data_IF_648732759429
#
_entry.id   IF_648732759429
#
_cell.length_a   1.000
_cell.length_b   1.000
_cell.length_c   1.000
_cell.angle_alpha   90.00
_cell.angle_beta   90.00
_cell.angle_gamma   90.00
#
_symmetry.space_group_name_H-M   'P 1'
#
loop_
_entity.id
_entity.type
_entity.pdbx_description
1 polymer ?
#
# COMPACT_ATOMS: atom_id res chain seq x y z
N UNK A 1 -5.79 -6.95 64.60
CA UNK A 1 -5.25 -7.62 64.19
C UNK A 1 -5.04 -6.96 62.50
N UNK A 2 -4.36 -5.71 62.22
CA UNK A 2 -2.72 -6.49 61.65
C UNK A 2 -3.05 -7.19 59.83
N UNK A 3 -2.45 -6.15 59.07
CA UNK A 3 -1.26 -5.90 58.68
C UNK A 3 -1.21 -6.95 57.57
N UNK A 4 -1.01 -7.07 55.93
CA UNK A 4 0.31 -6.08 55.64
C UNK A 4 -0.63 -5.49 53.86
N UNK A 5 -0.35 -4.73 52.78
CA UNK A 5 1.08 -3.93 52.66
C UNK A 5 2.43 -4.09 52.69
N UNK A 6 3.18 -4.16 51.66
CA UNK A 6 3.16 -3.27 50.39
C UNK A 6 2.86 -3.79 48.76
N UNK A 7 2.65 -3.82 48.01
CA UNK A 7 3.39 -4.11 46.39
C UNK A 7 4.50 -3.67 46.01
N UNK A 8 4.98 -4.76 45.13
CA UNK A 8 6.60 -4.40 44.42
C UNK A 8 6.72 -5.09 43.30
N UNK A 9 7.12 -5.34 42.00
CA UNK A 9 8.19 -4.59 42.24
C UNK A 9 8.59 -3.66 40.87
N UNK A 10 9.05 -2.82 40.54
CA UNK A 10 9.71 -2.53 39.43
C UNK A 10 11.44 -3.16 38.88
N UNK A 11 11.47 -3.92 38.11
CA UNK A 11 12.33 -4.53 37.50
C UNK A 11 13.33 -3.57 36.69
N UNK A 12 14.01 -2.68 37.11
CA UNK A 12 15.09 -1.94 36.79
C UNK A 12 16.57 -2.61 36.99
N UNK A 13 17.47 -2.97 36.16
CA UNK A 13 19.28 -2.34 36.00
C UNK A 13 19.94 -3.41 35.57
N UNK A 14 20.75 -2.70 34.61
CA UNK A 14 21.95 -3.17 34.14
C UNK A 14 22.20 -4.81 33.76
N UNK A 15 23.18 -4.92 32.75
CA UNK A 15 24.98 -5.02 33.28
C UNK A 15 25.92 -4.41 31.80
N UNK A 16 26.82 -3.80 31.46
CA UNK A 16 27.76 -3.47 31.15
C UNK A 16 28.06 -2.94 29.80
N UNK A 17 29.30 -2.39 29.34
CA UNK A 17 29.51 -1.88 27.89
C UNK A 17 30.86 -2.20 27.80
N UNK A 18 30.96 -2.51 26.29
CA UNK A 18 32.40 -2.51 25.95
C UNK A 18 32.49 -3.30 24.46
N UNK A 19 32.55 -2.97 23.30
CA UNK A 19 34.03 -2.53 22.75
C UNK A 19 34.55 -3.41 22.20
N UNK A 20 34.84 -3.42 20.76
CA UNK A 20 36.20 -3.27 19.87
C UNK A 20 35.64 -3.39 18.85
N UNK A 21 36.88 -2.75 17.78
CA UNK A 21 36.27 -2.98 16.28
C UNK A 21 37.33 -3.49 15.54
N UNK A 22 36.72 -4.03 14.18
CA UNK A 22 37.55 -4.83 13.57
C UNK A 22 37.16 -4.58 11.94
N UNK A 23 37.76 -3.83 11.23
CA UNK A 23 38.28 -3.41 10.13
C UNK A 23 37.90 -3.53 9.11
N UNK A 24 38.23 -2.93 7.48
CA UNK A 24 37.52 -2.71 6.39
C UNK A 24 37.39 -3.97 5.78
N UNK A 25 37.05 -4.21 4.91
CA UNK A 25 37.19 -5.21 3.73
C UNK A 25 36.92 -4.05 2.12
N UNK A 26 37.61 -3.38 2.03
CA UNK A 26 36.76 -2.71 0.12
C UNK A 26 37.89 -4.00 -0.77
N UNK A 27 37.45 -4.49 -1.64
CA UNK A 27 37.72 -5.39 -3.01
C UNK A 27 37.61 -4.15 -3.90
N UNK A 28 38.44 -3.76 -4.16
CA UNK A 28 38.07 -3.48 -5.87
C UNK A 28 37.92 -4.02 -6.95
N UNK A 29 38.00 -3.68 -8.35
CA UNK A 29 37.75 -5.36 -8.83
C UNK A 29 39.45 -5.31 -10.19
N UNK A 30 39.34 -6.31 -10.54
CA UNK A 30 39.65 -5.85 -11.66
C UNK A 30 39.52 -7.19 -13.29
N UNK A 31 40.18 -6.64 -14.28
CA UNK A 31 39.00 -7.81 -15.39
C UNK A 31 40.05 -9.25 -15.92
N UNK A 32 39.35 -10.44 -16.55
CA UNK A 32 39.60 -10.45 -17.91
C UNK A 32 38.71 -11.27 -18.88
N UNK A 33 39.44 -11.29 -19.95
CA UNK A 33 38.01 -11.55 -20.94
C UNK A 33 38.35 -13.29 -21.61
N UNK A 34 36.97 -13.85 -22.02
CA UNK A 34 37.00 -14.46 -23.05
C UNK A 34 37.76 -16.40 -23.27
N UNK A 35 36.81 -17.14 -22.94
CA UNK A 35 36.88 -18.06 -24.56
C UNK A 35 35.46 -18.79 -24.54
N UNK A 36 35.16 -18.75 -25.98
CA UNK A 36 35.16 -19.65 -27.22
C UNK A 36 35.09 -20.68 -26.64
N UNK A 37 34.21 -21.67 -27.69
CA UNK A 37 33.83 -21.51 -29.10
C UNK A 37 32.58 -22.43 -29.13
N UNK A 38 31.81 -21.94 -30.26
CA UNK A 38 31.83 -22.32 -31.65
C UNK A 38 31.19 -22.46 -32.52
N UNK A 39 31.48 -21.95 -33.69
CA UNK A 39 31.17 -21.85 -35.20
C UNK A 39 29.53 -22.13 -35.37
N UNK A 40 29.63 -21.00 -36.65
CA UNK A 40 29.01 -21.48 -38.17
C UNK A 40 29.66 -20.48 -38.92
N UNK A 41 30.20 -20.85 -40.02
CA UNK A 41 30.81 -20.36 -41.06
C UNK A 41 30.05 -20.49 -42.35
N UNK A 42 29.31 -19.95 -43.82
CA UNK A 42 30.37 -18.99 -44.44
C UNK A 42 29.71 -17.95 -44.96
N UNK A 43 29.89 -16.49 -45.26
CA UNK A 43 30.82 -16.43 -46.57
C UNK A 43 29.43 -16.35 -48.11
N UNK A 44 28.87 -15.76 -48.51
CA UNK A 44 29.02 -13.77 -48.49
C UNK A 44 27.90 -13.25 -49.37
N UNK A 45 27.94 -12.27 -50.16
CA UNK A 45 28.47 -11.40 -50.62
C UNK A 45 28.47 -9.66 -50.99
N UNK A 46 28.76 -9.05 -51.25
CA UNK A 46 28.64 -7.35 -51.82
C UNK A 46 27.84 -6.66 -52.19
N UNK A 47 26.72 -5.53 -51.44
CA UNK A 47 26.84 -4.27 -52.93
C UNK A 47 25.96 -3.52 -51.96
N UNK A 48 26.70 -2.34 -52.08
CA UNK A 48 25.78 -0.83 -52.01
C UNK A 48 24.88 -0.40 -51.31
N UNK A 49 25.43 -0.28 -49.72
CA UNK A 49 25.29 1.26 -48.90
C UNK A 49 23.79 2.36 -50.17
N UNK A 50 23.03 1.88 -49.09
CA UNK A 50 22.03 3.35 -49.20
C UNK A 50 21.36 3.18 -48.05
N UNK A 51 21.33 4.97 -47.73
CA UNK A 51 21.07 5.50 -45.93
C UNK A 51 19.39 5.53 -46.21
N UNK A 52 18.63 5.20 -45.35
CA UNK A 52 17.01 5.73 -45.20
C UNK A 52 16.99 5.20 -43.86
N UNK A 53 17.17 6.11 -43.00
CA UNK A 53 16.77 6.64 -41.61
C UNK A 53 15.34 5.64 -42.02
N UNK A 54 14.96 4.33 -41.14
CA UNK A 54 13.19 4.12 -40.82
C UNK A 54 12.41 5.02 -39.80
N UNK A 55 11.88 6.39 -40.46
CA UNK A 55 10.59 6.75 -39.68
C UNK A 55 9.72 5.65 -38.78
N UNK A 56 10.05 5.46 -37.82
CA UNK A 56 9.31 3.88 -36.32
C UNK A 56 8.71 5.64 -35.82
N UNK A 57 7.67 6.40 -36.10
CA UNK A 57 6.47 7.22 -35.74
C UNK A 57 6.21 6.20 -34.47
N UNK A 58 6.86 6.56 -33.71
CA UNK A 58 6.26 6.21 -32.18
C UNK A 58 4.39 6.34 -32.11
N UNK A 59 4.17 5.30 -31.74
CA UNK A 59 2.39 5.70 -31.84
C UNK A 59 2.38 5.74 -30.43
N UNK A 60 2.08 7.07 -30.38
CA UNK A 60 1.61 8.03 -28.84
C UNK A 60 0.79 7.30 -28.62
N UNK A 61 1.07 6.77 -27.47
CA UNK A 61 -0.41 5.69 -26.62
C UNK A 61 -1.55 6.41 -26.11
N UNK A 62 -2.01 7.34 -26.66
CA UNK A 62 -3.42 8.19 -26.29
C UNK A 62 -3.93 8.06 -24.96
N UNK A 63 -3.35 8.41 -23.86
CA UNK A 63 -4.00 8.06 -22.65
C UNK A 63 -5.36 8.74 -23.05
N UNK A 64 -5.97 7.28 -22.40
CA UNK A 64 -7.56 7.53 -22.69
C UNK A 64 -7.73 8.30 -20.85
N UNK A 65 -8.34 9.71 -20.79
CA UNK A 65 -8.94 9.92 -19.94
C UNK A 65 -9.60 9.07 -18.88
N UNK A 66 -9.81 8.59 -17.72
CA UNK A 66 -10.37 7.69 -17.33
C UNK A 66 -11.06 8.45 -15.65
N UNK A 67 -12.06 8.98 -16.21
CA UNK A 67 -12.74 9.38 -14.90
C UNK A 67 -13.38 7.94 -14.00
N UNK A 68 -13.53 8.33 -12.89
CA UNK A 68 -13.70 7.31 -11.77
C UNK A 68 -15.58 6.70 -12.41
N UNK A 69 -15.83 5.76 -12.02
CA UNK A 69 -17.13 4.75 -12.33
C UNK A 69 -18.13 5.81 -11.14
N UNK A 70 -19.34 6.20 -11.06
CA UNK A 70 -20.12 6.60 -10.19
C UNK A 70 -20.57 5.60 -9.28
N UNK A 71 -21.19 6.42 -8.43
CA UNK A 71 -21.49 5.43 -7.15
C UNK A 71 -23.08 5.57 -7.16
N UNK A 72 -23.66 4.55 -7.17
CA UNK A 72 -25.19 5.18 -7.39
C UNK A 72 -25.90 4.77 -5.46
N UNK A 73 -26.56 5.63 -5.19
CA UNK A 73 -26.90 5.23 -3.74
C UNK A 73 -27.81 4.27 -3.62
N UNK A 74 -28.66 3.98 -4.42
CA UNK A 74 -29.20 2.74 -3.94
C UNK A 74 -28.59 1.46 -4.07
N UNK A 75 -27.60 1.25 -4.58
CA UNK A 75 -26.78 0.14 -4.68
C UNK A 75 -24.99 0.54 -3.80
N UNK A 76 -25.26 1.25 -3.08
CA UNK A 76 -24.20 1.95 -2.52
C UNK A 76 -23.44 1.11 -1.03
N UNK A 77 -22.76 0.14 -0.80
CA UNK A 77 -22.30 -0.77 0.03
C UNK A 77 -21.58 -0.01 1.22
N UNK A 78 -21.43 0.42 2.44
CA UNK A 78 -20.98 0.66 3.64
C UNK A 78 -19.65 -0.21 4.26
N UNK A 79 -18.82 0.69 4.92
CA UNK A 79 -17.59 -0.53 5.47
C UNK A 79 -18.44 -0.53 6.92
N UNK A 80 -18.28 -1.46 7.72
CA UNK A 80 -18.88 -2.10 9.05
C UNK A 80 -18.20 -1.97 10.21
N UNK A 81 -18.82 -0.99 10.92
CA UNK A 81 -17.60 -0.75 12.24
C UNK A 81 -18.34 -2.09 13.32
N UNK A 82 -17.08 -2.88 13.39
CA UNK A 82 -18.22 -4.00 14.70
C UNK A 82 -18.01 -3.24 16.11
N UNK A 83 -18.87 -3.50 16.80
CA UNK A 83 -19.12 -3.44 18.14
C UNK A 83 -18.43 -3.73 18.93
N UNK A 84 -18.18 -4.81 18.97
CA UNK A 84 -17.17 -6.12 19.79
C UNK A 84 -15.75 -5.52 19.78
N UNK A 85 -15.28 -4.79 18.74
CA UNK A 85 -13.90 -5.12 18.89
C UNK A 85 -13.11 -3.17 18.02
N UNK A 86 -14.17 -2.49 17.65
CA UNK A 86 -14.17 -1.46 16.71
C UNK A 86 -13.72 -2.00 15.33
N UNK A 87 -13.08 -3.10 15.08
CA UNK A 87 -12.42 -3.03 13.69
C UNK A 87 -13.02 -2.64 12.63
N UNK A 88 -12.99 -2.09 11.36
CA UNK A 88 -13.78 -2.11 9.88
C UNK A 88 -13.36 -2.78 8.76
N UNK A 89 -14.69 -3.23 8.56
CA UNK A 89 -14.76 -4.55 7.31
C UNK A 89 -15.54 -3.71 6.58
N UNK A 90 -14.89 -4.38 5.10
CA UNK A 90 -15.37 -3.89 3.44
C UNK A 90 -15.75 -4.98 3.26
N UNK A 91 -16.42 -5.80 2.86
CA UNK A 91 -16.79 -7.04 2.39
C UNK A 91 -16.40 -7.09 0.57
N UNK A 92 -15.69 -7.94 0.19
CA UNK A 92 -16.18 -7.77 -1.40
C UNK A 92 -17.26 -8.63 -1.68
N UNK A 93 -18.05 -7.60 -2.20
CA UNK A 93 -19.76 -7.27 -2.88
C UNK A 93 -19.43 -6.83 -4.43
N UNK A 94 -19.23 -7.73 -5.51
CA UNK A 94 -18.87 -7.45 -6.93
C UNK A 94 -20.62 -7.35 -7.27
N UNK A 95 -21.57 -6.89 -6.36
CA UNK A 95 -22.62 -6.24 -6.97
C UNK A 95 -23.36 -4.89 -6.03
N UNK A 96 -22.16 -4.70 -5.25
CA UNK A 96 -22.47 -3.01 -4.85
C UNK A 96 -21.80 -2.26 -4.69
N UNK A 97 -22.15 -1.04 -5.08
CA UNK A 97 -20.96 -0.06 -5.34
C UNK A 97 -20.14 0.55 -4.04
N UNK A 98 -18.87 0.95 -4.07
CA UNK A 98 -18.13 0.78 -2.64
C UNK A 98 -16.58 1.79 -3.16
N UNK A 99 -16.34 3.17 -2.99
CA UNK A 99 -15.14 3.48 -2.70
C UNK A 99 -14.85 4.17 -1.45
N UNK A 100 -13.91 3.08 -0.54
CA UNK A 100 -13.55 3.87 0.89
C UNK A 100 -12.48 4.30 1.07
N UNK A 101 -12.14 5.79 0.39
CA UNK A 101 -10.80 6.24 1.11
C UNK A 101 -10.31 5.97 2.36
N UNK A 102 -9.49 6.01 2.68
CA UNK A 102 -8.76 6.56 4.46
C UNK A 102 -8.17 7.82 4.02
N UNK A 103 -7.81 8.89 4.47
CA UNK A 103 -7.28 10.50 4.32
C UNK A 103 -6.51 10.23 5.47
N UNK A 104 -5.33 11.66 5.41
CA UNK A 104 -4.31 11.44 6.50
C UNK A 104 -5.10 12.77 7.25
N UNK A 105 -6.12 13.42 6.93
CA UNK A 105 -6.98 14.66 7.46
C UNK A 105 -8.59 14.44 7.47
N UNK A 106 -9.61 14.95 7.88
CA UNK A 106 -10.56 15.13 7.80
C UNK A 106 -11.32 16.03 6.60
N UNK A 107 -10.27 15.77 5.60
CA UNK A 107 -10.48 16.79 4.52
C UNK A 107 -10.18 15.75 3.38
N UNK A 108 -10.96 15.33 2.41
CA UNK A 108 -10.58 14.79 0.85
C UNK A 108 -10.11 15.02 -0.01
N UNK A 109 -9.74 16.02 0.15
CA UNK A 109 -7.69 16.68 -0.78
C UNK A 109 -6.63 16.13 0.16
N UNK A 110 -7.12 15.79 1.34
CA UNK A 110 -5.66 15.51 1.93
C UNK A 110 -4.73 14.23 1.72
N UNK A 111 -4.15 13.97 1.70
CA UNK A 111 -3.00 12.88 1.12
C UNK A 111 -3.84 11.35 1.54
N UNK A 112 -4.11 10.68 0.23
CA UNK A 112 -4.56 9.22 0.78
C UNK A 112 -4.24 8.47 1.26
N UNK A 113 -4.96 7.80 2.03
CA UNK A 113 -3.70 6.75 3.14
C UNK A 113 -3.92 4.90 2.41
N UNK A 114 -5.19 4.55 2.10
CA UNK A 114 -5.83 3.37 1.33
C UNK A 114 -6.74 3.98 0.84
N UNK A 115 -7.12 3.16 -0.51
CA UNK A 115 -8.67 3.04 -0.66
C UNK A 115 -9.19 1.46 -0.61
N UNK A 116 -10.25 1.30 -0.55
CA UNK A 116 -11.25 -0.50 -0.64
C UNK A 116 -12.13 0.24 -1.65
N UNK A 117 -12.25 -0.40 -2.86
CA UNK A 117 -13.31 -0.61 -4.04
C UNK A 117 -13.10 -1.65 -4.79
N UNK A 118 -14.84 -1.71 -4.94
CA UNK A 118 -15.13 -2.86 -6.14
C UNK A 118 -14.56 -2.73 -7.32
N UNK A 119 -14.28 -1.21 -7.63
CA UNK A 119 -13.80 -1.10 -9.37
C UNK A 119 -12.30 -1.35 -9.56
N UNK A 120 -11.73 -2.60 -10.36
CA UNK A 120 -10.78 -2.72 -11.21
C UNK A 120 -9.44 -1.54 -11.20
N UNK A 121 -10.59 -0.49 -11.79
CA UNK A 121 -10.07 1.11 -12.36
C UNK A 121 -9.25 2.00 -11.07
N UNK A 122 -9.71 1.60 -9.79
CA UNK A 122 -9.33 2.27 -8.90
C UNK A 122 -8.50 1.40 -7.72
N UNK A 123 -8.64 0.13 -8.04
CA UNK A 123 -7.35 -0.72 -7.08
C UNK A 123 -6.40 -0.94 -7.96
N UNK A 124 -6.62 -1.20 -9.43
CA UNK A 124 -5.14 -2.24 -9.59
C UNK A 124 -4.06 -1.14 -10.45
N UNK A 125 -2.88 -1.22 -9.70
CA UNK A 125 -1.39 -0.61 -9.98
C UNK A 125 -1.55 0.39 -9.23
N UNK A 126 -2.51 0.72 -8.06
CA UNK A 126 -2.81 1.77 -6.98
C UNK A 126 -2.93 2.99 -7.90
N UNK A 127 -3.79 3.68 -8.60
CA UNK A 127 -3.86 4.62 -9.58
C UNK A 127 -4.19 6.03 -8.76
N UNK A 128 -4.87 5.73 -7.94
CA UNK A 128 -4.96 6.77 -6.45
C UNK A 128 -3.71 7.06 -6.00
N UNK A 129 -2.77 6.39 -5.69
CA UNK A 129 -0.94 6.66 -5.38
C UNK A 129 -1.57 6.71 -3.89
N UNK A 130 -2.62 6.18 -3.31
CA UNK A 130 -2.49 5.69 -1.86
C UNK A 130 -1.60 5.16 -1.09
N UNK A 131 -1.05 6.01 0.04
CA UNK A 131 0.37 5.67 0.86
C UNK A 131 0.36 4.12 0.98
N UNK A 132 -0.38 3.38 1.47
CA UNK A 132 -0.46 1.80 1.83
C UNK A 132 -1.51 1.11 1.13
N UNK A 133 -1.30 1.43 -0.50
CA UNK A 133 -2.16 1.09 -1.52
C UNK A 133 -3.66 1.04 -1.32
N UNK A 134 -4.23 0.11 -2.47
CA UNK A 134 -5.88 -0.28 -3.14
C UNK A 134 -6.00 -1.61 -3.06
N UNK A 135 -7.39 -1.70 -2.64
CA UNK A 135 -7.81 -2.86 -2.38
C UNK A 135 -9.20 -3.47 -2.59
N UNK A 136 -9.29 -4.46 -2.84
CA UNK A 136 -11.02 -4.80 -3.26
C UNK A 136 -12.12 -5.18 -2.08
N UNK A 137 -11.17 -5.15 -1.07
CA UNK A 137 -11.83 -5.99 0.32
C UNK A 137 -11.01 -5.41 1.30
N UNK A 138 -11.58 -5.04 2.85
CA UNK A 138 -10.56 -5.01 3.91
C UNK A 138 -9.81 -6.67 3.85
N UNK A 139 -10.42 -7.83 3.60
CA UNK A 139 -9.34 -9.05 4.02
C UNK A 139 -8.37 -9.02 2.84
N UNK A 140 -8.19 -8.76 1.77
CA UNK A 140 -7.31 -8.12 0.92
C UNK A 140 -5.96 -7.37 1.04
N UNK A 141 -6.26 -6.69 2.38
CA UNK A 141 -4.88 -5.86 2.87
C UNK A 141 -4.06 -6.84 3.37
N UNK A 142 -2.47 -6.72 3.49
CA UNK A 142 -1.87 -7.52 4.01
C UNK A 142 -1.62 -7.40 5.62
N UNK A 143 -1.92 -8.39 6.14
CA UNK A 143 -1.51 -8.30 7.30
C UNK A 143 -1.91 -6.88 8.59
N UNK A 144 -2.79 -6.31 7.80
CA UNK A 144 -3.81 -4.79 8.00
C UNK A 144 -4.66 -5.01 8.34
N UNK A 145 -5.14 -3.95 9.51
CA UNK A 145 -6.37 -3.76 10.01
C UNK A 145 -6.42 -2.45 10.42
N UNK A 146 -7.92 -2.08 10.10
CA UNK A 146 -8.65 -0.81 10.31
C UNK A 146 -9.41 -0.65 11.64
N UNK A 147 -9.34 0.26 12.70
CA UNK A 147 -10.02 0.10 13.63
C UNK A 147 -10.36 1.97 13.98
N UNK A 148 -12.15 2.07 14.42
CA UNK A 148 -12.94 2.91 14.51
C UNK A 148 -12.38 3.28 15.58
N UNK A 149 -11.86 5.01 16.27
CA UNK A 149 -11.91 5.64 17.40
C UNK A 149 -12.71 6.53 17.91
N UNK A 150 -13.28 7.38 17.22
CA UNK A 150 -13.70 8.27 17.50
C UNK A 150 -14.68 9.41 16.50
N UNK A 151 -15.81 10.03 16.78
CA UNK A 151 -16.60 10.86 15.83
C UNK A 151 -15.50 12.01 15.05
N UNK A 152 -15.32 12.59 13.87
CA UNK A 152 -14.79 13.68 13.39
C UNK A 152 -15.90 14.25 12.34
N UNK A 153 -16.94 14.52 13.02
CA UNK A 153 -18.00 15.37 11.85
C UNK A 153 -18.58 14.79 10.63
N UNK A 154 -17.82 15.49 9.44
CA UNK A 154 -17.95 14.76 8.40
C UNK A 154 -17.13 13.52 8.00
N UNK A 155 -16.19 13.29 9.19
CA UNK A 155 -15.88 11.95 9.31
C UNK A 155 -15.84 11.46 10.26
N UNK A 156 -15.34 9.52 10.14
CA UNK A 156 -15.06 8.96 11.02
C UNK A 156 -13.23 9.41 11.29
N UNK A 157 -12.77 9.46 12.78
CA UNK A 157 -11.34 8.43 12.73
C UNK A 157 -11.06 7.50 13.11
N UNK A 158 -10.21 7.22 12.85
CA UNK A 158 -9.67 5.28 12.64
C UNK A 158 -8.20 5.60 13.11
N UNK A 159 -7.67 4.77 13.53
CA UNK A 159 -5.92 3.78 13.05
C UNK A 159 -6.13 2.49 11.95
N UNK A 160 -4.56 3.02 11.19
CA UNK A 160 -4.53 1.51 10.35
C UNK A 160 -3.36 1.10 11.14
N UNK A 161 -3.49 -0.20 10.89
CA UNK A 161 -2.17 -0.97 12.03
C UNK A 161 -2.20 -1.99 10.79
N UNK A 162 -0.46 -2.65 11.23
CA UNK A 162 -0.04 -4.21 10.08
C UNK A 162 0.58 -4.23 11.24
N UNK A 163 0.66 -5.69 11.37
CA UNK A 163 1.13 -6.75 13.00
C UNK A 163 0.96 -6.49 13.58
N UNK A 164 -0.48 -5.55 14.48
CA UNK A 164 -0.64 -4.73 15.81
C UNK A 164 -0.15 -3.90 16.15
N UNK A 165 0.90 -3.24 14.86
CA UNK A 165 1.77 -2.30 15.30
C UNK A 165 1.15 -1.16 14.02
N UNK A 166 0.97 0.19 15.15
CA UNK A 166 0.29 1.27 14.31
C UNK A 166 1.40 1.99 13.55
N UNK A 167 -0.09 2.12 12.31
CA UNK A 167 1.19 2.60 11.17
C UNK A 167 0.53 4.42 11.32
N UNK A 168 -0.66 4.59 11.03
CA UNK A 168 -1.32 5.75 11.10
C UNK A 168 -2.52 6.07 11.44
N UNK A 169 -2.94 6.87 11.80
CA UNK A 169 -4.14 7.60 12.28
C UNK A 169 -4.83 7.63 10.64
N UNK A 170 -6.30 7.51 10.43
CA UNK A 170 -6.69 8.05 9.03
C UNK A 170 -8.08 8.47 9.37
N UNK A 171 -9.06 8.83 8.18
CA UNK A 171 -10.03 9.25 8.33
C UNK A 171 -10.60 9.00 7.26
N UNK A 172 -12.26 8.43 7.66
CA UNK A 172 -12.70 7.70 6.48
C UNK A 172 -14.19 9.15 6.36
N UNK A 173 -15.13 9.01 5.37
CA UNK A 173 -15.99 10.25 4.78
C UNK A 173 -17.38 9.30 5.81
N UNK A 174 -18.45 9.84 6.56
CA UNK A 174 -19.22 9.38 7.35
C UNK A 174 -20.40 8.75 6.81
N UNK A 175 -20.35 8.73 5.23
CA UNK A 175 -21.34 7.99 4.20
C UNK A 175 -20.66 6.83 4.28
N UNK A 176 -19.57 6.58 4.11
CA UNK A 176 -18.68 5.63 3.82
C UNK A 176 -18.58 4.19 5.49
N UNK A 177 -19.76 4.41 6.21
CA UNK A 177 -19.25 3.57 7.17
C UNK A 177 -20.91 3.55 8.38
N UNK A 178 -20.72 2.85 9.01
CA UNK A 178 -21.93 2.20 9.50
C UNK A 178 -21.11 1.47 10.84
N UNK A 179 -21.92 1.43 11.94
CA UNK A 179 -22.02 -0.25 12.52
C UNK A 179 -23.02 -1.40 12.33
N UNK A 180 -21.69 -2.48 12.81
CA UNK A 180 -22.64 -3.68 12.71
C UNK A 180 -24.03 -3.88 13.29
N UNK A 181 -25.16 -4.72 13.43
CA UNK A 181 -26.69 -4.70 13.77
C UNK A 181 -26.70 -5.01 15.57
#
# INVERSE_FOLDING_TARGET
MALYIFPHEHMKTFLIMTVMLSLWSCGNPDKNNSSANDRNTDQETDSIQNNRPADTTVKEKRVREVYPEPIDEESMQRAEISKTDSTIHVYNNIRADYRVFGYSKPDTTSQKMFLISVFTNDVKDNPNKCLYGSYYDSASMPDMSIKYLDDAGAFVKANLYRDDILLAPVYLERKWVEFEE
#
